data_IF_954821246590
#
_entry.id   IF_954821246590
#
_cell.length_a   1.000
_cell.length_b   1.000
_cell.length_c   1.000
_cell.angle_alpha   90.00
_cell.angle_beta   90.00
_cell.angle_gamma   90.00
#
_symmetry.space_group_name_H-M   'P 1'
#
loop_
_entity.id
_entity.type
_entity.pdbx_description
1 polymer ?
#
# COMPACT_ATOMS: atom_id res chain seq x y z
N UNK A 1 16.62 -2.99 11.13
CA UNK A 1 16.50 -3.77 10.30
C UNK A 1 15.52 -4.41 9.33
N UNK A 2 14.48 -5.06 9.65
CA UNK A 2 13.35 -5.99 9.72
C UNK A 2 12.14 -5.32 9.28
N UNK A 3 12.39 -4.08 9.97
CA UNK A 3 10.68 -3.12 10.01
C UNK A 3 11.46 -2.53 8.29
N UNK A 4 12.77 -2.02 8.39
CA UNK A 4 12.44 -0.75 7.36
C UNK A 4 13.11 -1.77 5.43
N UNK A 5 12.92 -3.44 5.68
CA UNK A 5 12.71 -4.56 4.72
C UNK A 5 11.62 -4.39 4.46
N UNK A 6 10.17 -4.23 5.88
CA UNK A 6 9.26 -4.36 5.14
C UNK A 6 8.29 -3.15 4.54
N UNK A 7 9.06 -1.90 5.31
CA UNK A 7 8.51 -0.68 4.81
C UNK A 7 8.93 -1.04 2.98
N UNK A 8 10.23 -1.15 2.84
CA UNK A 8 10.94 -0.77 1.46
C UNK A 8 10.02 -2.09 0.38
N UNK A 9 9.36 -3.69 1.20
CA UNK A 9 9.09 -3.98 0.34
C UNK A 9 7.67 -3.67 -0.32
N UNK A 10 6.76 -3.44 0.97
CA UNK A 10 5.44 -2.96 0.88
C UNK A 10 5.33 -1.65 0.34
N UNK A 11 6.53 -0.36 0.09
CA UNK A 11 6.33 0.45 -0.68
C UNK A 11 6.35 -0.06 -2.23
N UNK A 12 7.15 -1.05 -2.49
CA UNK A 12 7.89 -1.90 -4.03
C UNK A 12 6.58 -2.45 -4.07
N UNK A 13 5.73 -3.14 -3.63
CA UNK A 13 4.61 -3.99 -3.98
C UNK A 13 3.49 -2.53 -4.20
N UNK A 14 2.80 -1.55 -3.40
CA UNK A 14 2.47 -0.37 -3.53
C UNK A 14 2.46 0.11 -4.80
N UNK A 15 3.96 0.46 -5.48
CA UNK A 15 4.34 0.69 -6.89
C UNK A 15 3.79 0.02 -7.72
N UNK A 16 3.73 -0.83 -7.63
CA UNK A 16 3.60 -2.34 -8.67
C UNK A 16 2.28 -2.20 -8.98
N UNK A 17 1.19 -2.33 -7.68
CA UNK A 17 -0.14 -2.23 -7.68
C UNK A 17 -0.44 -0.83 -8.56
N UNK A 18 0.20 0.11 -7.86
CA UNK A 18 -0.34 1.26 -8.85
C UNK A 18 -0.42 1.65 -10.23
N UNK A 19 0.64 0.70 -11.05
CA UNK A 19 0.80 0.59 -12.73
C UNK A 19 0.21 -0.55 -12.86
N UNK A 20 -1.01 -1.58 -12.03
CA UNK A 20 -1.38 -2.87 -12.32
C UNK A 20 -2.62 -2.28 -13.06
N UNK A 21 -3.44 -2.66 -14.21
CA UNK A 21 -4.47 -2.29 -14.59
C UNK A 21 -5.52 -3.38 -14.46
N UNK A 22 -5.46 -4.15 -13.30
CA UNK A 22 -6.97 -4.56 -12.49
C UNK A 22 -6.72 -3.81 -11.02
N UNK A 23 -5.75 -3.05 -11.05
CA UNK A 23 -6.07 -2.48 -9.71
C UNK A 23 -6.66 -1.01 -10.02
N UNK A 24 -7.91 -0.55 -9.26
CA UNK A 24 -8.46 0.81 -9.20
C UNK A 24 -8.01 1.93 -8.43
N UNK A 25 -7.20 1.62 -7.27
CA UNK A 25 -6.46 2.81 -6.58
C UNK A 25 -5.26 1.72 -5.52
N UNK A 26 -4.38 2.50 -4.73
CA UNK A 26 -3.83 2.16 -3.98
C UNK A 26 -3.51 3.05 -2.64
N UNK A 27 -3.95 2.70 -1.59
CA UNK A 27 -3.64 3.67 -0.05
C UNK A 27 -2.62 3.15 0.62
N UNK A 28 -1.70 3.64 0.55
CA UNK A 28 -0.28 3.41 1.55
C UNK A 28 0.33 4.60 2.30
N UNK A 29 0.56 4.69 3.51
CA UNK A 29 0.38 6.01 4.18
C UNK A 29 2.13 5.92 4.26
N UNK A 30 2.66 5.09 3.58
CA UNK A 30 4.10 5.13 3.67
C UNK A 30 4.25 5.82 1.55
N UNK A 31 3.23 5.43 1.35
CA UNK A 31 3.36 6.58 -0.47
C UNK A 31 3.99 7.88 -0.43
N UNK A 32 4.63 8.54 -1.08
CA UNK A 32 4.79 10.61 -0.97
C UNK A 32 3.54 11.04 -1.44
N UNK A 33 2.60 9.78 -1.98
CA UNK A 33 1.29 10.70 -2.59
C UNK A 33 0.41 10.56 -1.65
N UNK A 34 0.69 9.94 -0.04
CA UNK A 34 -0.38 9.97 0.77
C UNK A 34 -0.20 11.18 1.49
N UNK A 35 -1.33 11.89 1.90
CA UNK A 35 -1.66 13.39 2.74
C UNK A 35 -0.72 12.85 4.00
N UNK A 36 -0.77 11.70 4.80
CA UNK A 36 -0.35 11.09 6.15
C UNK A 36 0.92 10.67 6.42
N UNK A 37 1.46 11.29 4.83
CA UNK A 37 3.15 10.49 4.99
C UNK A 37 3.74 11.71 6.05
N UNK A 38 3.69 12.47 6.07
CA UNK A 38 3.83 13.53 6.90
C UNK A 38 3.71 12.77 8.22
N UNK A 39 2.53 12.58 8.38
CA UNK A 39 2.30 12.27 9.77
C UNK A 39 2.72 11.35 10.56
N UNK A 40 3.26 10.50 9.42
CA UNK A 40 3.51 9.03 9.92
C UNK A 40 5.07 8.59 9.85
N UNK A 41 5.50 9.78 9.27
CA UNK A 41 6.73 10.42 9.52
C UNK A 41 7.20 10.82 11.00
N UNK A 42 6.40 11.57 11.26
CA UNK A 42 6.27 12.19 12.73
C UNK A 42 5.87 11.64 13.74
N UNK A 43 4.81 10.67 13.67
CA UNK A 43 4.49 9.69 14.52
C UNK A 43 4.93 8.27 14.64
N UNK A 44 5.00 7.67 13.33
CA UNK A 44 5.77 6.62 13.71
C UNK A 44 7.48 6.20 13.35
N UNK A 45 8.03 7.02 12.81
CA UNK A 45 9.52 7.25 13.03
C UNK A 45 9.63 6.76 11.18
N UNK A 46 8.92 7.16 10.39
CA UNK A 46 9.22 6.75 8.86
C UNK A 46 8.79 5.18 8.70
N UNK A 47 8.02 4.52 9.35
CA UNK A 47 7.42 3.21 9.66
C UNK A 47 6.14 3.04 9.09
N UNK A 48 5.87 3.48 8.09
CA UNK A 48 4.20 2.96 7.83
C UNK A 48 4.46 1.41 7.90
N UNK A 49 3.37 1.14 8.63
CA UNK A 49 3.34 -0.14 9.27
C UNK A 49 3.04 -0.67 7.72
N UNK A 50 3.65 -1.83 7.76
CA UNK A 50 3.74 -2.92 6.57
C UNK A 50 2.20 -3.42 5.70
N UNK A 51 1.41 -2.45 6.20
CA UNK A 51 0.06 -2.64 5.97
C UNK A 51 -0.71 -1.79 4.63
N UNK A 52 -0.66 -2.13 3.77
CA UNK A 52 -1.48 -1.28 2.35
C UNK A 52 -2.29 -1.76 2.27
N UNK A 53 -3.22 -0.95 1.60
CA UNK A 53 -4.70 -0.90 1.16
C UNK A 53 -5.06 -1.10 -0.34
N UNK A 54 -5.27 -1.88 -0.86
CA UNK A 54 -5.81 -1.63 -2.50
C UNK A 54 -6.92 -2.13 -2.90
N UNK A 55 -8.04 -1.62 -4.14
CA UNK A 55 -9.03 -2.13 -4.20
C UNK A 55 -8.71 -2.26 -5.66
N UNK A 56 -9.76 -3.64 -6.22
CA UNK A 56 -9.46 -3.81 -7.47
C UNK A 56 -10.20 -3.36 -8.53
N UNK A 57 -10.03 -3.45 -10.05
CA UNK A 57 -11.24 -2.52 -10.41
C UNK A 57 -11.95 -4.45 -11.28
N UNK A 58 -13.26 -4.38 -10.23
CA UNK A 58 -14.28 -5.31 -10.55
C UNK A 58 -14.73 -4.96 -12.14
N UNK A 59 -13.85 -5.94 -12.39
CA UNK A 59 -14.56 -6.54 -13.84
C UNK A 59 -15.18 -8.47 -13.98
N UNK A 60 -14.33 -8.44 -13.36
CA UNK A 60 -13.88 -10.66 -12.94
C UNK A 60 -14.13 -10.36 -11.54
N UNK A 61 -13.87 -9.63 -10.45
CA UNK A 61 -13.81 -10.01 -8.92
C UNK A 61 -14.73 -10.41 -8.55
N UNK A 62 -14.89 -11.68 -8.55
CA UNK A 62 -15.57 -12.48 -7.48
C UNK A 62 -14.95 -12.73 -5.85
N UNK A 63 -16.45 -11.73 -5.37
CA UNK A 63 -15.91 -11.06 -4.02
C UNK A 63 -16.20 -12.76 -2.65
N UNK A 64 -16.34 -13.88 -3.80
CA UNK A 64 -15.80 -15.39 -2.88
C UNK A 64 -15.20 -15.94 -3.01
N UNK A 65 -13.98 -15.48 -3.67
CA UNK A 65 -13.03 -16.17 -3.93
C UNK A 65 -11.83 -15.75 -2.67
N UNK A 66 -12.00 -14.74 -1.77
CA UNK A 66 -11.14 -14.11 -0.71
C UNK A 66 -12.17 -14.71 0.92
N UNK A 67 -12.57 -16.13 1.08
CA UNK A 67 -13.27 -16.49 2.23
C UNK A 67 -12.09 -17.72 2.63
#
# INVERSE_FOLDING_TARGET
LRMDRICANTLALAQRLQGHDKVEWVRYAGLPDHPDHALVQSQMGGRASGILSFGLKTADADPRAAG
#
